data_IF_399788621215
#
_entry.id   IF_399788621215
#
_cell.length_a   1.000
_cell.length_b   1.000
_cell.length_c   1.000
_cell.angle_alpha   90.00
_cell.angle_beta   90.00
_cell.angle_gamma   90.00
#
_symmetry.space_group_name_H-M   'P 1'
#
loop_
_entity.id
_entity.type
_entity.pdbx_description
1 polymer ?
#
# COMPACT_ATOMS: atom_id res chain seq x y z
N UNK A 1 20.21 13.12 -21.46
CA UNK A 1 19.11 12.45 -21.95
C UNK A 1 18.94 10.93 -22.00
N UNK A 2 17.88 10.42 -21.30
CA UNK A 2 18.24 9.04 -20.99
C UNK A 2 18.79 7.92 -21.72
N UNK A 3 19.72 7.27 -21.24
CA UNK A 3 20.53 6.47 -21.25
C UNK A 3 20.14 4.73 -21.54
N UNK A 4 20.65 4.26 -22.59
CA UNK A 4 20.36 2.60 -23.00
C UNK A 4 19.53 1.83 -21.94
N UNK A 5 20.50 1.79 -20.38
CA UNK A 5 19.36 1.08 -19.16
C UNK A 5 18.30 1.97 -19.48
N UNK A 6 17.68 3.11 -18.93
CA UNK A 6 17.07 3.43 -18.84
C UNK A 6 15.98 3.61 -19.74
N UNK A 7 16.30 3.39 -21.36
CA UNK A 7 15.29 3.03 -22.39
C UNK A 7 14.89 2.04 -22.33
N UNK A 8 15.32 1.03 -22.09
CA UNK A 8 15.12 -0.97 -21.82
C UNK A 8 14.09 -0.94 -20.64
N UNK A 9 14.33 -0.04 -19.34
CA UNK A 9 13.39 -0.27 -18.48
C UNK A 9 12.28 0.33 -18.65
N UNK A 10 12.25 1.42 -19.60
CA UNK A 10 10.90 2.53 -19.81
C UNK A 10 10.17 1.41 -20.44
N UNK A 11 10.58 0.71 -21.74
CA UNK A 11 10.27 -0.07 -22.60
C UNK A 11 9.28 -1.19 -21.93
N UNK A 12 9.85 -1.75 -20.88
CA UNK A 12 9.76 -3.13 -20.35
C UNK A 12 8.24 -3.15 -19.85
N UNK A 13 7.54 -4.09 -19.87
CA UNK A 13 6.15 -4.46 -19.34
C UNK A 13 6.08 -4.27 -18.24
N UNK A 14 4.68 -3.55 -17.76
CA UNK A 14 4.71 -3.01 -16.21
C UNK A 14 4.31 -4.56 -15.54
N UNK A 15 5.06 -5.07 -14.66
CA UNK A 15 5.22 -6.28 -13.58
C UNK A 15 3.66 -6.28 -13.22
N UNK A 16 2.84 -7.11 -12.90
CA UNK A 16 1.50 -7.47 -12.51
C UNK A 16 1.03 -7.62 -11.10
N UNK A 17 2.64 -7.71 -10.33
CA UNK A 17 2.60 -7.78 -8.82
C UNK A 17 2.37 -6.17 -8.17
N UNK A 18 2.91 -5.27 -9.01
CA UNK A 18 2.78 -3.56 -8.92
C UNK A 18 1.63 -3.43 -9.16
N UNK A 19 0.79 -3.69 -9.84
CA UNK A 19 -0.59 -3.70 -10.27
C UNK A 19 -1.96 -4.03 -8.86
N UNK A 20 -2.39 -2.84 -8.69
CA UNK A 20 -3.42 -2.59 -7.52
C UNK A 20 -5.13 -2.42 -7.91
N UNK A 21 -6.06 -2.92 -7.85
CA UNK A 21 -7.26 -2.81 -8.26
C UNK A 21 -8.24 -2.67 -7.03
N UNK A 22 -9.36 -1.24 -7.10
CA UNK A 22 -9.97 -1.21 -6.61
C UNK A 22 -11.52 -1.14 -6.92
N UNK A 23 -12.35 -1.15 -6.60
CA UNK A 23 -13.89 -1.25 -6.96
C UNK A 23 -14.23 0.34 -6.74
N UNK A 24 -14.57 0.84 -7.90
CA UNK A 24 -15.61 2.09 -7.59
C UNK A 24 -17.05 1.75 -8.71
N UNK A 25 -18.16 2.37 -7.78
CA UNK A 25 -19.30 2.17 -8.21
C UNK A 25 -19.68 0.83 -9.28
N UNK A 26 -19.13 -0.54 -9.13
CA UNK A 26 -19.34 -1.71 -9.76
C UNK A 26 -18.61 -1.82 -11.24
N UNK A 27 -17.47 -1.06 -11.03
CA UNK A 27 -16.26 -1.14 -11.91
C UNK A 27 -15.14 -1.75 -10.97
N UNK A 28 -14.15 -2.25 -11.38
CA UNK A 28 -13.21 -2.69 -10.66
C UNK A 28 -11.98 -2.09 -11.81
N UNK A 29 -11.09 -0.91 -10.68
CA UNK A 29 -10.10 -0.17 -11.74
C UNK A 29 -9.00 -0.51 -10.76
N UNK A 30 -8.25 -0.57 -12.50
CA UNK A 30 -6.22 -1.17 -12.09
C UNK A 30 -5.44 0.64 -12.08
N UNK A 31 -4.56 0.03 -10.56
CA UNK A 31 -3.61 1.44 -10.97
C UNK A 31 -2.04 0.84 -9.94
N UNK A 32 -1.68 1.66 -9.77
CA UNK A 32 -0.11 1.87 -9.09
C UNK A 32 -0.55 2.73 -8.38
N UNK A 33 0.50 2.31 -7.06
CA UNK A 33 0.22 3.26 -5.66
C UNK A 33 1.65 4.53 -5.86
N UNK A 34 1.32 5.32 -5.39
CA UNK A 34 1.73 6.30 -5.04
C UNK A 34 3.86 6.28 -4.63
N UNK A 35 3.50 5.57 -3.58
CA UNK A 35 5.05 5.12 -3.64
C UNK A 35 6.26 4.15 -4.56
N UNK A 36 5.01 3.36 -5.36
CA UNK A 36 5.91 2.31 -5.95
C UNK A 36 6.42 3.40 -7.34
N UNK A 37 5.37 4.26 -7.52
CA UNK A 37 5.99 5.62 -8.56
C UNK A 37 7.05 5.74 -8.43
N UNK A 38 7.73 6.62 -6.97
CA UNK A 38 8.55 7.31 -6.69
C UNK A 38 9.69 6.37 -6.42
N UNK A 39 9.63 5.14 -5.75
CA UNK A 39 10.49 4.18 -6.10
C UNK A 39 10.96 3.43 -7.45
N UNK A 40 10.26 3.62 -8.18
CA UNK A 40 10.81 3.46 -9.62
C UNK A 40 11.21 4.53 -10.33
N UNK A 41 10.62 6.07 -9.88
CA UNK A 41 11.57 6.77 -10.36
C UNK A 41 12.87 6.81 -10.01
N UNK A 42 12.88 7.07 -8.47
CA UNK A 42 14.49 6.84 -7.80
C UNK A 42 14.95 5.86 -8.78
N UNK A 43 14.77 3.99 -9.08
CA UNK A 43 15.39 3.15 -9.75
C UNK A 43 15.80 4.08 -10.87
N UNK A 44 15.08 4.42 -11.81
CA UNK A 44 15.43 4.54 -13.11
C UNK A 44 15.78 5.85 -13.61
N UNK A 45 15.55 7.03 -12.71
CA UNK A 45 16.61 8.36 -13.08
C UNK A 45 17.44 8.66 -12.28
N UNK A 46 17.51 8.16 -10.92
CA UNK A 46 18.18 8.24 -9.70
C UNK A 46 17.64 9.35 -8.76
N UNK A 47 18.11 9.09 -7.45
CA UNK A 47 17.77 10.26 -7.02
C UNK A 47 17.69 11.64 -7.18
N UNK A 48 18.61 11.91 -7.45
CA UNK A 48 19.26 13.39 -7.65
C UNK A 48 18.28 13.74 -9.30
N UNK A 49 18.20 13.41 -9.66
CA UNK A 49 18.24 13.71 -11.35
C UNK A 49 16.34 13.73 -11.89
N UNK A 50 15.75 13.70 -10.56
CA UNK A 50 14.20 14.00 -10.92
C UNK A 50 14.01 14.90 -9.78
N UNK A 51 12.66 15.65 -10.15
CA UNK A 51 12.12 16.65 -8.51
C UNK A 51 10.44 16.50 -9.34
N UNK A 52 9.68 16.96 -8.01
CA UNK A 52 8.54 17.74 -8.63
C UNK A 52 7.81 18.91 -8.16
N UNK A 53 6.78 19.83 -8.56
CA UNK A 53 6.71 20.85 -8.30
C UNK A 53 4.75 20.57 -8.39
N UNK A 54 4.42 21.11 -7.42
CA UNK A 54 3.13 21.34 -7.09
C UNK A 54 2.58 22.88 -7.25
N UNK A 55 2.53 23.23 -8.62
CA UNK A 55 2.45 24.00 -9.55
C UNK A 55 1.34 24.93 -9.02
N UNK A 56 -0.11 24.10 -8.45
CA UNK A 56 -1.31 24.59 -7.80
C UNK A 56 -2.34 23.09 -7.43
N UNK A 57 -2.73 24.25 -6.17
CA UNK A 57 -3.47 22.80 -5.16
C UNK A 57 -4.78 23.94 -4.64
N UNK A 58 -5.77 23.57 -5.42
CA UNK A 58 -6.80 24.52 -5.57
C UNK A 58 -8.15 23.60 -4.53
N UNK A 59 -8.84 24.07 -3.23
CA UNK A 59 -9.54 23.96 -3.41
C UNK A 59 -11.25 23.74 -4.58
N UNK A 60 -11.54 23.12 -4.91
CA UNK A 60 -12.99 23.28 -5.94
C UNK A 60 -14.59 22.88 -5.59
N UNK A 61 -14.80 22.22 -4.11
CA UNK A 61 -16.13 22.12 -3.79
C UNK A 61 -15.47 21.57 -2.28
N UNK A 62 -16.55 22.11 -1.32
CA UNK A 62 -16.93 21.43 0.22
C UNK A 62 -18.08 21.32 -0.06
N UNK A 63 -18.84 20.33 0.90
CA UNK A 63 -20.08 20.23 1.01
C UNK A 63 -20.39 19.13 2.39
N UNK A 64 -21.39 18.87 2.90
CA UNK A 64 -21.70 18.08 3.84
C UNK A 64 -23.01 17.43 3.33
N UNK A 65 -22.16 16.28 3.73
CA UNK A 65 -23.32 14.30 3.10
C UNK A 65 -24.21 14.52 4.23
N UNK A 66 -25.49 13.75 3.89
CA UNK A 66 -26.22 13.09 4.68
C UNK A 66 -26.09 12.55 6.36
N UNK A 67 -24.76 12.44 6.28
CA UNK A 67 -24.20 11.39 7.49
C UNK A 67 -23.39 12.48 7.59
N UNK A 68 -23.46 13.98 7.47
CA UNK A 68 -22.88 14.99 8.60
C UNK A 68 -21.27 14.83 8.44
N UNK A 69 -20.71 13.84 7.36
CA UNK A 69 -19.49 13.87 6.91
C UNK A 69 -19.25 15.29 5.95
N UNK A 70 -17.86 16.20 6.04
CA UNK A 70 -17.54 17.48 5.44
C UNK A 70 -16.96 15.97 3.78
N UNK A 71 -17.59 17.17 2.92
CA UNK A 71 -16.93 16.06 1.33
C UNK A 71 -16.26 17.30 0.94
N UNK A 72 -14.95 17.10 0.61
CA UNK A 72 -14.06 18.41 0.27
C UNK A 72 -13.32 17.40 -1.01
N UNK A 73 -13.24 18.43 -2.45
CA UNK A 73 -12.34 18.06 -3.25
C UNK A 73 -11.65 19.73 -3.47
N UNK A 74 -10.49 18.24 -3.84
CA UNK A 74 -9.21 19.40 -4.75
C UNK A 74 -8.51 18.82 -5.63
N UNK A 75 -7.98 20.11 -6.54
CA UNK A 75 -7.22 20.00 -7.84
C UNK A 75 -6.30 19.92 -7.88
N UNK A 76 -5.23 19.22 -8.27
CA UNK A 76 -3.77 19.64 -8.02
C UNK A 76 -2.93 20.16 -9.40
N UNK A 77 -2.54 20.98 -9.59
CA UNK A 77 -1.19 20.60 -11.28
C UNK A 77 -0.19 20.09 -11.05
N UNK A 78 0.53 19.28 -10.67
CA UNK A 78 1.83 18.83 -10.80
C UNK A 78 2.84 18.88 -11.91
N UNK A 79 4.10 19.85 -11.94
CA UNK A 79 5.48 19.73 -12.70
C UNK A 79 6.39 18.85 -12.22
N UNK A 80 6.43 18.01 -13.36
CA UNK A 80 7.71 16.91 -13.04
C UNK A 80 8.50 17.27 -13.59
N UNK A 81 9.63 17.10 -13.55
CA UNK A 81 11.34 17.89 -14.33
C UNK A 81 12.24 16.11 -13.72
N UNK A 82 12.62 15.60 -15.28
CA UNK A 82 13.94 14.77 -15.47
C UNK A 82 15.09 15.06 -15.99
N UNK A 83 16.23 15.31 -15.13
CA UNK A 83 17.63 15.36 -15.95
C UNK A 83 18.05 14.49 -16.09
N UNK A 84 19.43 14.65 -16.98
CA UNK A 84 20.36 13.67 -16.84
C UNK A 84 21.86 13.71 -16.19
N UNK A 85 22.39 12.20 -16.08
CA UNK A 85 23.09 12.49 -15.04
C UNK A 85 24.18 13.50 -15.00
N UNK A 86 24.47 14.28 -16.36
CA UNK A 86 25.43 14.94 -15.81
C UNK A 86 24.66 16.88 -15.60
N UNK A 87 23.11 16.72 -15.77
CA UNK A 87 22.55 17.69 -15.34
C UNK A 87 22.28 18.61 -16.26
N UNK A 88 22.96 18.22 -17.80
CA UNK A 88 23.14 19.13 -19.15
C UNK A 88 21.65 19.55 -20.08
N UNK A 89 21.43 18.60 -19.70
CA UNK A 89 19.34 18.10 -20.49
C UNK A 89 18.25 18.19 -19.35
N UNK A 90 17.31 18.58 -19.32
CA UNK A 90 15.76 18.38 -18.93
C UNK A 90 15.13 18.57 -19.80
N UNK A 91 13.92 17.42 -19.80
CA UNK A 91 12.53 17.15 -19.87
C UNK A 91 11.92 17.57 -18.55
N UNK A 92 10.60 18.30 -19.13
CA UNK A 92 9.21 18.24 -18.11
C UNK A 92 7.98 18.05 -18.39
N UNK A 93 7.19 17.62 -17.75
CA UNK A 93 5.94 17.06 -17.71
C UNK A 93 4.78 18.06 -16.62
N UNK A 94 3.49 17.88 -17.49
CA UNK A 94 2.78 18.43 -16.35
C UNK A 94 1.42 17.98 -16.54
N UNK A 95 0.65 17.41 -15.24
CA UNK A 95 -0.72 16.89 -15.65
C UNK A 95 -1.19 17.29 -14.47
N UNK A 96 -2.60 17.17 -14.33
CA UNK A 96 -3.75 17.42 -13.58
C UNK A 96 -4.09 16.30 -12.17
N UNK A 97 -3.96 16.28 -11.14
CA UNK A 97 -4.54 15.66 -10.38
C UNK A 97 -5.71 15.99 -9.56
N UNK A 98 -6.92 14.91 -9.21
CA UNK A 98 -7.95 15.17 -8.24
C UNK A 98 -7.79 14.70 -7.32
N UNK A 99 -8.11 15.19 -6.14
CA UNK A 99 -8.41 14.16 -4.78
C UNK A 99 -9.88 14.74 -3.83
N UNK A 100 -10.68 13.31 -3.28
CA UNK A 100 -11.60 13.52 -2.30
C UNK A 100 -11.51 13.67 -0.90
N UNK A 101 -11.71 14.53 -0.34
CA UNK A 101 -11.87 13.39 1.12
C UNK A 101 -12.82 13.86 1.96
N UNK A 102 -13.11 12.98 2.32
CA UNK A 102 -14.67 12.59 3.33
C UNK A 102 -14.96 11.83 4.79
N UNK A 103 -14.86 13.17 5.48
CA UNK A 103 -14.12 12.85 7.37
C UNK A 103 -15.36 13.44 8.21
N UNK A 104 -15.83 13.49 9.28
CA UNK A 104 -16.72 14.09 10.28
C UNK A 104 -15.62 15.26 10.57
N UNK A 105 -13.95 15.75 10.36
CA UNK A 105 -13.84 16.69 11.05
C UNK A 105 -12.85 17.13 9.50
N UNK A 106 -13.30 18.17 9.73
CA UNK A 106 -13.16 19.27 8.58
C UNK A 106 -11.96 18.99 7.88
N UNK A 107 -10.62 19.25 9.34
CA UNK A 107 -8.90 19.30 9.08
C UNK A 107 -8.81 17.92 7.94
N UNK A 108 -9.25 16.53 8.63
CA UNK A 108 -9.07 15.86 7.85
C UNK A 108 -9.47 15.68 6.27
N UNK A 109 -10.56 16.14 6.32
CA UNK A 109 -11.38 16.02 4.84
C UNK A 109 -10.62 17.06 3.88
N UNK A 110 -9.66 17.88 3.93
CA UNK A 110 -9.00 18.69 3.38
C UNK A 110 -7.39 17.92 3.30
N UNK A 111 -7.06 17.46 4.62
CA UNK A 111 -5.97 16.51 4.67
C UNK A 111 -5.98 15.56 3.56
N UNK A 112 -6.73 14.54 3.65
CA UNK A 112 -6.87 13.77 2.78
C UNK A 112 -7.43 14.16 1.50
N UNK A 113 -8.01 15.00 0.59
CA UNK A 113 -8.24 15.21 -0.48
C UNK A 113 -7.30 15.98 -0.72
N UNK A 114 -6.13 16.95 -0.05
CA UNK A 114 -5.03 17.61 -0.60
C UNK A 114 -3.89 16.34 -0.90
N UNK A 115 -3.96 15.79 -0.44
CA UNK A 115 -3.30 14.45 -0.38
C UNK A 115 -3.42 13.45 -1.42
N UNK A 116 -4.27 13.16 -1.37
CA UNK A 116 -5.09 12.46 -3.11
C UNK A 116 -4.44 13.04 -4.18
N UNK A 117 -4.88 14.16 -4.36
CA UNK A 117 -4.70 15.24 -5.50
C UNK A 117 -3.39 15.34 -5.85
N UNK A 118 -2.36 15.68 -4.82
CA UNK A 118 -1.17 15.60 -5.19
C UNK A 118 -0.75 14.07 -5.95
N UNK A 119 -1.14 13.22 -5.15
CA UNK A 119 -0.41 11.89 -5.49
C UNK A 119 -1.28 11.55 -6.90
N UNK A 120 -1.98 12.17 -7.20
CA UNK A 120 -2.93 11.46 -8.14
C UNK A 120 -2.01 12.45 -9.83
N UNK A 121 -1.88 13.64 -9.44
CA UNK A 121 -1.16 14.49 -10.13
C UNK A 121 0.05 13.95 -10.24
N UNK A 122 1.22 13.70 -9.72
CA UNK A 122 2.36 13.32 -9.65
C UNK A 122 2.33 11.45 -10.62
N UNK A 123 1.11 10.78 -10.29
CA UNK A 123 1.32 9.79 -10.84
C UNK A 123 1.27 9.87 -13.00
N UNK A 124 -0.31 10.79 -12.86
CA UNK A 124 -0.24 11.26 -14.33
C UNK A 124 0.69 11.74 -14.85
N UNK A 125 1.28 12.84 -14.53
CA UNK A 125 2.86 13.35 -15.01
C UNK A 125 3.88 12.03 -14.88
N UNK A 126 4.19 11.42 -14.25
CA UNK A 126 4.90 10.24 -14.73
C UNK A 126 4.56 9.39 -15.42
N UNK A 127 2.90 9.10 -15.96
CA UNK A 127 2.22 8.13 -16.65
C UNK A 127 2.94 8.18 -18.15
N UNK A 128 3.44 10.10 -18.54
CA UNK A 128 3.88 10.50 -19.75
C UNK A 128 5.51 9.44 -19.85
N UNK A 129 6.10 8.59 -19.10
CA UNK A 129 7.31 8.47 -19.26
C UNK A 129 7.55 6.73 -19.69
N UNK A 130 6.31 6.12 -19.80
CA UNK A 130 5.58 4.91 -20.06
C UNK A 130 5.60 3.65 -19.24
N UNK A 131 5.35 2.26 -19.66
CA UNK A 131 4.55 1.63 -18.89
C UNK A 131 4.93 1.33 -17.58
N UNK A 132 6.14 1.34 -17.69
CA UNK A 132 6.58 1.47 -15.68
C UNK A 132 6.01 2.49 -14.93
N UNK A 133 5.75 3.11 -15.18
CA UNK A 133 4.51 4.49 -14.76
C UNK A 133 2.81 4.03 -15.02
N UNK A 134 2.29 3.33 -15.23
CA UNK A 134 1.11 2.83 -15.26
C UNK A 134 0.41 3.26 -16.77
N UNK A 135 1.14 3.72 -17.63
CA UNK A 135 0.29 3.65 -19.28
C UNK A 135 0.14 2.80 -19.48
N UNK A 136 0.22 1.47 -19.64
CA UNK A 136 -0.13 0.38 -20.00
C UNK A 136 -1.85 0.57 -19.52
N UNK A 137 -2.16 0.56 -18.32
CA UNK A 137 -3.16 0.39 -17.03
C UNK A 137 -4.54 0.98 -17.86
N UNK A 138 -3.88 2.19 -18.93
CA UNK A 138 -5.16 2.78 -19.77
C UNK A 138 -5.39 2.51 -21.00
N UNK A 139 -4.88 1.05 -21.42
CA UNK A 139 -5.41 0.31 -23.09
C UNK A 139 -6.19 -0.53 -22.27
N UNK A 140 -7.21 -0.35 -23.08
CA UNK A 140 -8.49 -1.27 -22.69
C UNK A 140 -8.89 -2.55 -23.58
N UNK A 141 -7.77 -2.67 -24.61
CA UNK A 141 -8.10 -3.62 -25.38
C UNK A 141 -7.31 -4.81 -24.75
N UNK A 142 -6.30 -4.54 -23.56
CA UNK A 142 -5.19 -5.18 -22.86
C UNK A 142 -6.33 -5.84 -21.41
N UNK A 143 -7.11 -5.21 -20.93
CA UNK A 143 -8.13 -5.29 -19.91
C UNK A 143 -9.14 -6.10 -20.23
N UNK A 144 -9.20 -6.23 -21.87
CA UNK A 144 -10.27 -7.37 -21.83
C UNK A 144 -9.70 -9.08 -22.55
N UNK A 145 -8.55 -9.14 -22.21
CA UNK A 145 -8.34 -10.40 -22.35
C UNK A 145 -7.81 -10.95 -20.79
N UNK A 146 -7.54 -9.93 -20.01
CA UNK A 146 -7.61 -10.46 -18.79
C UNK A 146 -8.92 -11.12 -18.22
N UNK A 147 -10.28 -10.72 -18.66
CA UNK A 147 -11.56 -11.37 -18.45
C UNK A 147 -11.56 -12.28 -18.45
N UNK A 148 -11.15 -12.69 -20.20
CA UNK A 148 -11.64 -13.91 -20.68
C UNK A 148 -10.54 -14.83 -20.05
N UNK A 149 -9.50 -14.68 -19.85
CA UNK A 149 -8.88 -15.66 -19.07
C UNK A 149 -9.25 -16.32 -17.68
N UNK A 150 -9.96 -15.72 -17.12
CA UNK A 150 -10.94 -15.59 -15.89
C UNK A 150 -11.94 -16.88 -15.95
N UNK A 151 -12.90 -16.48 -16.92
CA UNK A 151 -13.85 -17.50 -17.63
C UNK A 151 -13.10 -19.39 -17.73
N UNK A 152 -11.84 -19.29 -18.39
CA UNK A 152 -11.92 -20.62 -18.71
C UNK A 152 -10.91 -21.62 -17.67
N UNK A 153 -10.77 -20.58 -16.19
CA UNK A 153 -10.82 -21.23 -14.88
C UNK A 153 -11.20 -21.90 -14.42
N UNK A 154 -12.68 -21.20 -14.46
CA UNK A 154 -13.74 -21.82 -13.52
C UNK A 154 -14.40 -23.15 -14.38
N UNK A 155 -14.36 -23.38 -15.89
CA UNK A 155 -14.65 -25.03 -15.94
C UNK A 155 -14.28 -26.31 -15.87
N UNK A 156 -12.73 -25.96 -15.66
CA UNK A 156 -11.91 -26.70 -15.15
C UNK A 156 -12.12 -27.76 -13.48
N UNK A 157 -12.34 -26.68 -12.68
CA UNK A 157 -13.02 -27.04 -11.75
C UNK A 157 -14.18 -27.62 -11.21
N UNK A 158 -15.41 -27.66 -12.30
CA UNK A 158 -16.62 -28.42 -12.48
C UNK A 158 -16.37 -29.84 -12.78
N UNK A 159 -15.35 -30.44 -13.95
CA UNK A 159 -15.12 -31.42 -14.55
C UNK A 159 -14.17 -32.65 -13.34
N UNK A 160 -13.61 -31.81 -12.50
CA UNK A 160 -12.47 -32.35 -11.23
C UNK A 160 -13.65 -33.08 -10.01
N UNK A 161 -14.77 -32.61 -9.90
CA UNK A 161 -16.00 -33.19 -8.65
C UNK A 161 -16.60 -34.55 -9.16
N UNK A 162 -16.32 -35.49 -10.24
CA UNK A 162 -16.99 -36.14 -10.45
C UNK A 162 -16.08 -37.95 -10.13
N UNK A 163 -14.92 -37.92 -10.01
CA UNK A 163 -14.21 -39.33 -9.86
C UNK A 163 -13.59 -38.95 -8.80
N UNK A 164 -14.58 -38.93 -7.34
CA UNK A 164 -13.96 -39.69 -6.13
C UNK A 164 -15.52 -40.35 -5.15
N UNK A 165 -15.88 -41.14 -5.73
CA UNK A 165 -17.22 -41.65 -4.17
C UNK A 165 -17.11 -43.33 -4.86
N UNK A 166 -16.16 -43.79 -4.26
CA UNK A 166 -16.84 -45.13 -4.72
C UNK A 166 -16.67 -45.88 -3.09
N UNK A 167 -16.96 -46.44 -2.13
CA UNK A 167 -17.63 -47.70 -0.94
C UNK A 167 -16.78 -46.99 0.46
N UNK A 168 -17.98 -46.79 1.41
CA UNK A 168 -18.20 -47.25 2.27
C UNK A 168 -19.93 -47.61 2.05
N UNK A 169 -20.69 -48.95 2.60
CA UNK A 169 -22.03 -48.95 3.09
C UNK A 169 -21.78 -49.28 4.12
N UNK A 170 -23.03 -49.13 4.77
CA UNK A 170 -24.12 -50.04 5.76
C UNK A 170 -24.99 -48.94 6.63
N UNK A 171 -25.93 -49.55 5.97
CA UNK A 171 -27.20 -49.48 7.18
C UNK A 171 -27.98 -48.96 8.02
N UNK A 172 -29.36 -48.49 8.41
CA UNK A 172 -30.84 -48.29 7.89
C UNK A 172 -31.46 -47.33 8.23
N UNK A 173 -32.98 -47.21 7.73
CA UNK A 173 -34.25 -47.11 8.40
C UNK A 173 -34.78 -46.04 9.05
N UNK A 174 -35.61 -44.97 8.84
CA UNK A 174 -36.73 -44.84 7.63
C UNK A 174 -37.13 -43.60 7.99
N UNK A 175 -38.27 -43.39 7.20
CA UNK A 175 -38.83 -41.90 7.01
C UNK A 175 -39.85 -41.12 8.27
N UNK A 176 -39.69 -39.78 8.13
CA UNK A 176 -41.09 -38.84 8.25
C UNK A 176 -40.42 -37.59 8.73
N UNK A 177 -40.74 -36.65 8.15
CA UNK A 177 -40.97 -35.03 8.21
C UNK A 177 -40.93 -34.72 7.18
N UNK A 178 -42.48 -33.63 6.90
CA UNK A 178 -43.00 -32.30 5.65
C UNK A 178 -42.35 -30.98 6.04
N UNK A 179 -42.21 -30.76 4.60
CA UNK A 179 -42.14 -28.81 4.24
C UNK A 179 -42.65 -28.52 5.50
N UNK A 180 -42.16 -26.83 5.50
CA UNK A 180 -42.73 -25.95 5.72
C UNK A 180 -41.57 -24.74 5.51
N UNK A 181 -42.17 -23.60 4.73
CA UNK A 181 -41.75 -22.57 3.65
C UNK A 181 -41.42 -21.33 4.78
N UNK A 182 -40.09 -20.67 5.18
CA UNK A 182 -40.46 -19.07 5.35
C UNK A 182 -39.39 -18.25 5.51
N UNK A 183 -38.77 -17.20 4.66
CA UNK A 183 -38.29 -16.12 5.09
C UNK A 183 -37.00 -15.96 5.08
N UNK A 184 -36.41 -15.46 3.92
CA UNK A 184 -35.26 -14.31 3.59
C UNK A 184 -35.50 -13.18 4.25
N UNK A 185 -34.37 -12.80 5.49
CA UNK A 185 -34.24 -11.63 6.37
C UNK A 185 -32.98 -11.18 5.02
N UNK A 186 -33.10 -9.69 4.57
CA UNK A 186 -32.04 -8.95 4.03
C UNK A 186 -31.32 -8.50 5.04
N UNK A 187 -29.97 -8.90 4.72
CA UNK A 187 -28.99 -8.11 5.67
C UNK A 187 -28.27 -7.33 4.94
N UNK A 188 -28.24 -6.20 5.04
CA UNK A 188 -26.93 -4.83 4.37
C UNK A 188 -25.89 -5.01 4.36
N UNK A 189 -24.56 -5.16 4.06
CA UNK A 189 -23.56 -5.52 4.44
C UNK A 189 -22.93 -3.73 3.77
N UNK A 190 -22.47 -3.18 4.85
CA UNK A 190 -21.70 -1.69 5.38
C UNK A 190 -20.32 -2.40 4.91
N UNK A 191 -19.65 -1.62 4.07
CA UNK A 191 -18.35 -2.18 3.69
C UNK A 191 -17.58 -0.32 4.28
N UNK A 192 -16.75 -1.18 5.93
CA UNK A 192 -15.93 0.15 6.09
C UNK A 192 -14.89 0.04 5.65
N UNK A 193 -14.13 1.63 5.25
CA UNK A 193 -13.11 1.77 4.61
C UNK A 193 -12.42 2.75 5.74
N UNK A 194 -11.74 1.88 6.56
CA UNK A 194 -10.74 2.84 7.36
C UNK A 194 -9.05 3.11 6.61
N UNK A 195 -9.06 4.11 6.19
CA UNK A 195 -7.56 4.55 5.61
C UNK A 195 -6.92 5.42 7.18
N UNK A 196 -5.78 4.85 7.45
CA UNK A 196 -5.27 5.39 8.81
C UNK A 196 -4.22 6.74 8.23
N UNK A 197 -4.75 7.08 9.18
CA UNK A 197 -3.61 9.21 9.16
C UNK A 197 -2.47 8.52 10.22
N UNK A 198 -1.11 9.16 9.14
CA UNK A 198 0.12 9.91 10.77
C UNK A 198 0.03 11.37 10.36
N UNK A 199 0.23 11.76 11.22
CA UNK A 199 0.44 13.36 11.49
C UNK A 199 1.46 13.30 11.77
N UNK A 200 2.44 14.06 11.63
CA UNK A 200 3.87 14.50 12.47
C UNK A 200 3.37 16.13 13.06
N UNK A 201 3.18 16.97 14.26
CA UNK A 201 3.65 17.67 14.47
C UNK A 201 4.94 17.86 15.19
N UNK A 202 5.94 18.91 14.21
CA UNK A 202 7.15 18.97 14.52
C UNK A 202 7.14 20.40 15.40
N UNK A 203 7.71 20.96 16.70
CA UNK A 203 7.67 22.79 17.13
C UNK A 203 9.22 22.85 16.82
N UNK A 204 8.59 24.21 16.43
CA UNK A 204 9.98 25.15 16.48
C UNK A 204 11.74 25.09 16.23
N UNK A 205 11.15 26.46 15.47
CA UNK A 205 12.91 27.25 15.11
C UNK A 205 12.83 28.40 15.80
N UNK A 206 13.75 29.15 16.81
CA UNK A 206 13.96 30.58 16.59
C UNK A 206 15.78 30.51 17.37
N UNK A 207 16.65 31.00 17.03
CA UNK A 207 18.29 31.51 17.28
C UNK A 207 17.95 31.85 18.53
N UNK A 208 19.28 31.56 18.96
CA UNK A 208 20.04 32.06 19.85
C UNK A 208 21.69 32.09 20.18
N UNK A 209 22.34 32.73 20.03
CA UNK A 209 24.06 32.25 19.53
C UNK A 209 24.81 32.31 21.02
N UNK A 210 26.24 31.56 20.86
CA UNK A 210 27.08 31.77 21.72
C UNK A 210 28.01 30.33 21.70
N UNK A 211 29.31 30.64 20.86
CA UNK A 211 30.35 30.15 21.52
C UNK A 211 30.62 28.59 21.64
N UNK A 212 32.05 28.47 21.37
CA UNK A 212 32.02 25.92 22.08
C UNK A 212 32.63 26.13 22.92
N UNK A 213 32.25 24.87 23.53
CA UNK A 213 33.49 23.75 23.73
C UNK A 213 32.91 22.32 23.92
N UNK A 214 33.53 21.56 23.16
CA UNK A 214 33.87 19.73 23.72
C UNK A 214 32.61 19.02 24.27
N UNK A 215 32.17 18.15 23.37
CA UNK A 215 32.54 16.71 24.04
C UNK A 215 32.20 15.66 22.80
N UNK A 216 32.82 14.45 22.34
CA UNK A 216 32.51 14.41 21.67
C UNK A 216 31.73 13.06 22.63
N UNK A 217 30.76 12.19 21.40
CA UNK A 217 30.15 10.82 22.01
C UNK A 217 29.34 10.15 20.67
N UNK A 218 30.04 9.06 20.43
CA UNK A 218 30.36 8.01 20.07
C UNK A 218 29.40 7.92 19.35
N UNK A 219 28.51 7.44 18.27
CA UNK A 219 27.55 6.69 17.74
C UNK A 219 28.17 5.38 17.32
N UNK A 220 28.46 4.35 18.33
CA UNK A 220 28.90 3.10 17.74
C UNK A 220 27.52 2.17 16.83
N UNK A 221 27.79 2.18 15.85
CA UNK A 221 27.56 1.11 14.71
C UNK A 221 26.88 -0.04 15.71
N UNK A 222 25.85 -0.65 16.42
CA UNK A 222 25.69 -2.31 16.59
C UNK A 222 25.96 -3.09 15.18
N UNK A 223 26.67 -3.49 14.77
CA UNK A 223 27.06 -4.57 14.20
C UNK A 223 27.15 -5.56 15.28
N UNK A 224 25.40 -6.18 15.30
CA UNK A 224 25.66 -7.66 16.14
C UNK A 224 25.82 -8.98 14.61
N UNK A 225 26.56 -9.56 15.11
CA UNK A 225 26.96 -10.97 14.46
C UNK A 225 25.54 -11.54 14.37
N UNK A 226 25.27 -11.64 12.78
CA UNK A 226 23.98 -12.24 12.43
C UNK A 226 23.85 -13.89 12.82
N UNK A 227 22.73 -14.32 13.62
CA UNK A 227 22.28 -15.38 13.78
C UNK A 227 20.86 -15.93 14.18
N UNK A 228 20.00 -15.17 13.44
CA UNK A 228 18.60 -14.94 13.21
C UNK A 228 18.08 -16.01 12.02
N UNK A 229 17.36 -16.34 12.45
CA UNK A 229 16.56 -17.04 11.34
C UNK A 229 15.76 -16.57 10.12
N UNK A 230 15.33 -15.37 10.22
CA UNK A 230 14.40 -14.62 9.79
C UNK A 230 15.16 -13.49 8.85
N UNK A 231 14.41 -13.01 7.78
CA UNK A 231 15.24 -11.76 7.08
C UNK A 231 15.01 -10.40 7.97
N UNK A 232 15.77 -9.88 8.29
CA UNK A 232 15.49 -8.25 9.26
C UNK A 232 14.66 -7.31 8.62
N UNK A 233 15.01 -7.03 7.02
CA UNK A 233 14.52 -5.95 6.21
C UNK A 233 12.91 -6.17 6.26
N UNK A 234 11.80 -7.30 6.93
CA UNK A 234 10.80 -7.60 6.73
C UNK A 234 10.03 -6.84 7.76
N UNK A 235 10.89 -6.22 8.92
CA UNK A 235 10.29 -5.51 9.80
C UNK A 235 10.69 -4.05 9.82
N UNK A 236 11.33 -3.65 8.92
CA UNK A 236 11.55 -2.13 9.04
C UNK A 236 11.03 -1.14 9.41
N UNK A 237 9.45 -1.18 9.36
CA UNK A 237 8.20 -0.62 9.44
C UNK A 237 8.17 -1.15 11.08
N UNK A 238 8.45 -1.86 11.93
CA UNK A 238 8.16 -2.15 13.58
C UNK A 238 9.98 -1.50 13.92
N UNK A 239 10.92 -1.66 13.59
CA UNK A 239 11.84 -0.76 13.61
C UNK A 239 12.10 0.47 14.02
N UNK A 240 11.39 1.25 12.38
CA UNK A 240 10.95 2.66 12.23
C UNK A 240 10.50 3.24 13.37
N UNK A 241 9.33 2.53 14.47
CA UNK A 241 8.31 2.77 15.28
C UNK A 241 9.31 2.56 16.68
N UNK A 242 10.72 2.42 16.74
CA UNK A 242 11.08 1.90 18.36
C UNK A 242 10.95 0.49 18.68
N UNK A 243 10.59 -0.59 17.93
CA UNK A 243 10.21 -1.76 18.39
C UNK A 243 10.93 -2.46 17.44
N UNK A 244 11.87 -3.75 18.30
CA UNK A 244 12.60 -4.59 17.92
C UNK A 244 11.67 -6.25 18.12
N UNK A 245 12.65 -6.82 17.19
CA UNK A 245 11.97 -7.87 16.87
C UNK A 245 13.12 -9.38 17.43
N UNK A 246 13.00 -10.22 17.98
CA UNK A 246 14.14 -10.91 18.37
C UNK A 246 13.39 -12.25 18.64
N UNK A 247 14.41 -12.95 18.19
CA UNK A 247 14.36 -14.70 18.20
C UNK A 247 14.02 -15.37 19.40
N UNK A 248 13.21 -16.34 19.87
CA UNK A 248 13.12 -16.37 21.07
C UNK A 248 12.68 -17.93 21.12
N UNK A 249 13.52 -19.14 21.18
CA UNK A 249 12.80 -20.06 21.39
C UNK A 249 11.68 -20.88 20.29
N UNK A 250 12.61 -20.36 19.28
CA UNK A 250 11.68 -20.86 17.93
C UNK A 250 10.22 -20.39 17.39
N UNK A 251 10.24 -18.64 18.35
CA UNK A 251 9.25 -17.92 17.69
C UNK A 251 10.20 -16.55 17.62
N UNK A 252 9.56 -15.46 16.38
CA UNK A 252 9.97 -13.95 16.58
C UNK A 252 8.90 -13.39 17.68
N UNK A 253 9.65 -12.99 18.45
CA UNK A 253 8.99 -11.98 20.07
C UNK A 253 9.35 -10.56 19.78
N UNK A 254 8.37 -9.75 20.06
CA UNK A 254 8.24 -8.33 19.32
C UNK A 254 8.70 -7.18 21.07
N UNK A 255 9.67 -6.30 21.11
CA UNK A 255 10.11 -6.26 22.18
C UNK A 255 9.83 -4.32 21.94
N UNK A 256 10.30 -3.56 23.06
CA UNK A 256 10.28 -2.13 22.63
C UNK A 256 9.20 -1.42 23.74
N UNK A 257 9.33 0.10 23.57
CA UNK A 257 8.03 0.39 25.12
C UNK A 257 7.08 0.71 23.94
N UNK A 258 5.75 1.01 24.12
CA UNK A 258 4.33 1.26 23.58
C UNK A 258 3.65 0.45 22.71
N UNK A 259 4.42 -1.00 22.98
CA UNK A 259 3.71 -1.68 21.95
C UNK A 259 2.42 -2.07 21.81
N UNK A 260 1.52 -1.56 23.22
CA UNK A 260 0.35 -1.62 23.00
C UNK A 260 -0.55 -0.09 21.73
N UNK A 261 -0.03 0.93 21.90
CA UNK A 261 -0.27 1.65 20.60
C UNK A 261 0.06 1.53 19.44
N UNK A 262 0.77 0.78 19.33
CA UNK A 262 1.63 -0.06 18.22
C UNK A 262 0.89 -1.44 17.19
N UNK A 263 -0.39 -1.78 18.32
CA UNK A 263 -0.94 -3.10 17.74
C UNK A 263 -1.20 -3.80 16.29
N UNK A 264 -1.61 -2.64 15.60
CA UNK A 264 -2.26 -2.58 14.52
C UNK A 264 -1.00 -2.89 13.47
N UNK A 265 0.05 -2.64 13.59
CA UNK A 265 1.52 -2.16 12.45
C UNK A 265 1.70 -3.90 13.34
N UNK A 266 1.93 -4.33 14.12
CA UNK A 266 2.73 -5.56 14.98
C UNK A 266 1.63 -6.30 14.46
N UNK A 267 -0.05 -6.76 13.86
CA UNK A 267 -0.67 -7.54 13.57
C UNK A 267 -0.49 -7.61 12.60
N UNK A 268 -0.04 -6.50 11.60
CA UNK A 268 -0.12 -6.10 10.08
C UNK A 268 1.04 -7.04 9.79
N UNK A 269 2.26 -7.67 10.34
CA UNK A 269 3.43 -8.30 9.77
C UNK A 269 3.50 -9.73 10.55
N UNK A 270 2.10 -10.08 11.00
CA UNK A 270 1.37 -11.60 11.20
C UNK A 270 2.25 -12.04 13.11
N UNK A 271 1.94 -10.97 13.38
CA UNK A 271 2.13 -11.47 15.19
C UNK A 271 0.69 -11.75 16.08
N UNK A 272 0.80 -12.29 16.61
CA UNK A 272 -0.34 -12.62 17.85
C UNK A 272 0.03 -12.28 19.08
N UNK A 273 -0.83 -11.48 19.76
CA UNK A 273 -0.77 -11.43 21.09
C UNK A 273 -1.06 -12.56 22.06
N UNK A 274 -0.26 -12.73 23.12
CA UNK A 274 -0.46 -13.67 24.44
C UNK A 274 -1.13 -13.07 25.41
N UNK A 275 -2.14 -13.66 26.03
CA UNK A 275 -2.73 -12.73 26.64
C UNK A 275 -2.16 -12.76 28.47
N UNK A 276 -1.04 -14.34 28.00
CA UNK A 276 -0.63 -14.76 29.17
C UNK A 276 0.68 -14.02 29.76
N UNK A 277 1.34 -14.20 28.70
CA UNK A 277 2.88 -13.60 28.78
C UNK A 277 2.81 -12.03 28.64
N UNK A 278 2.01 -11.34 27.95
CA UNK A 278 1.50 -9.91 27.84
C UNK A 278 2.45 -9.31 26.18
N UNK A 279 3.06 -10.59 25.39
CA UNK A 279 3.73 -10.39 24.20
C UNK A 279 3.04 -10.68 22.82
N UNK A 280 3.94 -10.33 22.10
CA UNK A 280 3.59 -10.42 20.50
C UNK A 280 4.78 -11.29 20.18
N UNK A 281 4.10 -12.76 19.54
CA UNK A 281 4.85 -13.63 18.66
C UNK A 281 4.45 -14.19 17.66
N UNK A 282 5.28 -14.43 16.80
CA UNK A 282 4.78 -15.73 15.90
C UNK A 282 6.07 -16.64 15.35
N UNK A 283 5.89 -17.91 14.96
CA UNK A 283 6.64 -18.55 14.70
C UNK A 283 8.06 -18.16 13.72
N UNK A 284 9.25 -18.98 14.04
CA UNK A 284 9.87 -18.36 13.03
C UNK A 284 9.98 -19.45 11.79
N UNK A 285 10.42 -18.95 10.99
CA UNK A 285 10.54 -19.62 9.46
C UNK A 285 12.17 -20.39 9.16
N UNK A 286 11.44 -22.08 9.78
CA UNK A 286 12.47 -22.96 9.46
C UNK A 286 12.55 -22.72 7.86
N UNK A 287 14.14 -21.97 7.67
CA UNK A 287 13.97 -22.44 5.95
C UNK A 287 14.36 -23.52 5.97
N UNK A 288 13.54 -24.31 5.13
CA UNK A 288 14.07 -26.18 4.74
C UNK A 288 15.37 -26.00 3.98
N UNK A 289 16.03 -26.78 4.54
CA UNK A 289 17.58 -26.91 4.47
C UNK A 289 17.43 -27.84 2.34
#
# INVERSE_FOLDING_TARGET
MFNANQLKVLNSELDSSRIKTREKGNINLSYIEGFDVIDTANLIFGYGNWSYLISKLDQVSQEQNHNQNYVVCYKAVVKLIVKDENHTKSIFRQDVGFGSGVAKALNDAHENAGKEAVTDALKRAMRSFGNQFGNSLYDKSRNQQNQDSSYQNQQNYQQRQSYQNENVNSRATNPNFKSVNQQQARQQNQTQNQTMQQQVQNPNSRNVHQNPNHQQNNQQQHSFQNNQSFDQYEYQGLYNLGLDVIEQNGFLVVIGENQYAYKDSIKACGFRFDSKSKTWYKPAEQRAS
#
